data_IF_347585306719
#
_entry.id   IF_347585306719
#
_cell.length_a   1.000
_cell.length_b   1.000
_cell.length_c   1.000
_cell.angle_alpha   90.00
_cell.angle_beta   90.00
_cell.angle_gamma   90.00
#
_symmetry.space_group_name_H-M   'P 1'
#
loop_
_entity.id
_entity.type
_entity.pdbx_description
1 polymer ?
#
# COMPACT_ATOMS: atom_id res chain seq x y z
N UNK A 1 22.93 5.39 24.45
CA UNK A 1 23.21 5.43 23.06
C UNK A 1 21.55 5.27 22.48
N UNK A 2 21.09 6.11 21.65
CA UNK A 2 19.81 5.65 21.38
C UNK A 2 19.71 4.87 20.39
N UNK A 3 18.71 3.37 20.77
CA UNK A 3 18.72 2.70 19.28
C UNK A 3 18.15 2.87 18.14
N UNK A 4 19.15 2.25 17.01
CA UNK A 4 18.30 2.44 15.65
C UNK A 4 16.75 2.47 15.00
N UNK A 5 16.46 3.72 15.02
CA UNK A 5 14.67 3.75 15.03
C UNK A 5 14.36 2.85 13.32
N UNK A 6 15.59 2.47 12.58
CA UNK A 6 15.01 1.57 11.32
C UNK A 6 14.80 2.63 9.67
N UNK A 7 15.55 3.88 10.58
CA UNK A 7 14.96 5.04 8.85
C UNK A 7 16.25 5.33 8.67
N UNK A 8 16.22 6.44 7.52
CA UNK A 8 18.02 6.92 7.37
C UNK A 8 18.65 5.77 6.75
N UNK A 9 18.29 4.88 6.07
CA UNK A 9 19.35 3.84 5.43
C UNK A 9 19.48 4.37 4.24
N UNK A 10 21.09 4.00 4.68
CA UNK A 10 22.23 4.37 3.72
C UNK A 10 23.37 3.07 3.67
N UNK A 11 24.04 3.23 3.42
CA UNK A 11 25.45 2.73 2.62
C UNK A 11 26.33 2.39 4.78
N UNK A 12 25.69 3.40 4.97
CA UNK A 12 26.73 3.72 6.38
C UNK A 12 26.12 3.25 7.80
N UNK A 13 24.32 2.88 7.07
CA UNK A 13 23.61 2.65 8.47
C UNK A 13 23.18 1.37 7.83
N UNK A 14 23.14 0.59 6.89
CA UNK A 14 22.88 -0.49 5.98
C UNK A 14 22.90 -1.82 7.56
N UNK A 15 24.36 -1.75 8.04
CA UNK A 15 24.39 -2.75 8.93
C UNK A 15 23.93 -2.93 10.27
N UNK A 16 23.11 -1.58 10.52
CA UNK A 16 22.29 -1.79 11.90
C UNK A 16 21.49 -1.94 12.08
N UNK A 17 20.99 -2.65 13.62
CA UNK A 17 19.68 -3.42 13.79
C UNK A 17 18.64 -2.01 14.21
N UNK A 18 17.82 -2.80 13.78
CA UNK A 18 16.50 -2.12 14.26
C UNK A 18 15.51 -2.98 15.04
N UNK A 19 14.66 -2.46 16.16
CA UNK A 19 13.13 -2.98 16.51
C UNK A 19 12.58 -3.35 16.00
N UNK A 20 12.52 -2.07 14.69
CA UNK A 20 11.43 -2.09 14.42
C UNK A 20 10.40 -3.11 13.63
N UNK A 21 9.30 -2.94 13.53
CA UNK A 21 9.05 -4.23 12.84
C UNK A 21 8.03 -3.44 11.27
N UNK A 22 8.71 -4.37 10.00
CA UNK A 22 8.56 -4.68 9.10
C UNK A 22 6.70 -4.70 8.84
N UNK A 23 6.26 -4.57 7.75
CA UNK A 23 5.20 -4.69 7.64
C UNK A 23 4.02 -4.38 5.81
N UNK A 24 3.74 -4.85 5.19
CA UNK A 24 3.22 -4.85 4.19
C UNK A 24 1.41 -5.09 3.81
N UNK A 25 0.95 -3.49 3.37
CA UNK A 25 -0.41 -3.99 3.12
C UNK A 25 -0.73 -3.45 1.75
N UNK A 26 -1.48 -4.48 1.05
CA UNK A 26 -1.69 -4.88 -0.36
C UNK A 26 -3.51 -5.24 -0.24
N UNK A 27 -4.04 -4.95 -1.62
CA UNK A 27 -5.00 -5.32 -1.63
C UNK A 27 -5.22 -6.90 -1.51
N UNK A 28 -4.37 -7.98 -1.09
CA UNK A 28 -4.90 -9.42 -0.48
C UNK A 28 -4.46 -9.05 0.92
N UNK A 29 -3.74 -8.31 1.81
CA UNK A 29 -3.48 -8.19 3.42
C UNK A 29 -3.88 -6.94 3.13
N UNK A 30 -5.19 -6.13 3.26
CA UNK A 30 -5.32 -4.78 3.53
C UNK A 30 -5.15 -4.50 5.19
N UNK A 31 -4.63 -5.26 6.29
CA UNK A 31 -4.20 -5.10 7.39
C UNK A 31 -3.01 -4.91 7.67
N UNK A 32 -2.31 -5.84 7.00
CA UNK A 32 -0.58 -6.18 6.36
C UNK A 32 0.00 -6.99 7.49
N UNK A 33 -1.08 -7.44 8.30
CA UNK A 33 -1.04 -8.84 8.99
C UNK A 33 0.07 -9.57 8.37
N UNK A 34 0.49 -10.42 9.88
CA UNK A 34 1.84 -11.52 9.90
C UNK A 34 1.30 -12.85 9.28
N UNK A 35 1.53 -13.00 8.00
CA UNK A 35 1.47 -14.34 7.18
C UNK A 35 -0.06 -14.19 7.19
N UNK A 36 -0.58 -12.78 6.82
CA UNK A 36 -1.96 -13.04 5.84
C UNK A 36 -1.98 -12.64 4.48
N UNK A 37 -0.61 -12.12 3.99
CA UNK A 37 -0.82 -12.43 2.40
C UNK A 37 -0.74 -13.67 1.87
N UNK A 38 -1.24 -13.95 0.71
CA UNK A 38 -1.47 -15.43 0.01
C UNK A 38 -2.48 -15.63 -0.01
N UNK A 39 -3.44 -15.12 1.40
CA UNK A 39 -4.69 -16.14 1.55
C UNK A 39 -5.61 -15.94 0.61
N UNK A 40 -6.33 -15.51 0.35
CA UNK A 40 -7.41 -14.99 -0.40
C UNK A 40 -8.04 -16.19 -1.84
N UNK A 41 -8.93 -16.53 -1.33
CA UNK A 41 -9.59 -17.76 -2.16
C UNK A 41 -10.51 -17.31 -3.40
N UNK A 42 -10.78 -15.88 -3.68
CA UNK A 42 -11.67 -14.72 -3.95
C UNK A 42 -10.98 -13.70 -4.76
N UNK A 43 -11.11 -13.01 -5.64
CA UNK A 43 -10.83 -11.97 -5.99
C UNK A 43 -10.35 -11.54 -7.85
N UNK A 44 -9.61 -10.42 -8.07
CA UNK A 44 -9.68 -10.42 -9.00
C UNK A 44 -9.00 -11.42 -10.02
N UNK A 45 -7.98 -12.04 -9.31
CA UNK A 45 -7.36 -13.01 -9.70
C UNK A 45 -7.80 -14.69 -9.97
N UNK A 46 -8.90 -14.61 -9.00
CA UNK A 46 -9.69 -16.20 -8.90
C UNK A 46 -9.77 -16.96 -10.30
N UNK A 47 -9.93 -16.61 -11.58
CA UNK A 47 -10.37 -17.92 -12.35
C UNK A 47 -8.89 -17.92 -12.88
N UNK A 48 -7.75 -16.72 -13.23
CA UNK A 48 -6.65 -17.23 -13.24
C UNK A 48 -5.45 -17.98 -12.62
N UNK A 49 -6.12 -17.64 -10.79
CA UNK A 49 -5.42 -18.57 -10.21
C UNK A 49 -6.14 -20.19 -9.77
N UNK A 50 -6.80 -20.44 -10.04
CA UNK A 50 -8.08 -21.29 -9.96
C UNK A 50 -6.90 -22.67 -9.74
N UNK A 51 -6.50 -23.09 -10.17
CA UNK A 51 -5.19 -24.50 -9.90
C UNK A 51 -4.11 -24.61 -9.39
N UNK A 52 -4.27 -23.31 -8.40
CA UNK A 52 -2.78 -22.73 -8.20
C UNK A 52 -3.01 -23.26 -6.63
N UNK A 53 -4.24 -23.17 -6.05
CA UNK A 53 -4.29 -23.36 -4.25
C UNK A 53 -3.81 -21.97 -3.58
N UNK A 54 -4.82 -22.03 -2.48
CA UNK A 54 -4.04 -21.24 -1.31
C UNK A 54 -2.65 -20.83 -1.47
N UNK A 55 -1.92 -19.59 -1.18
CA UNK A 55 -0.61 -19.30 -0.63
C UNK A 55 -0.17 -18.16 -1.97
N UNK A 56 -1.20 -18.74 -3.06
CA UNK A 56 -0.79 -17.71 -4.61
C UNK A 56 -1.25 -16.11 -4.15
N UNK A 57 -1.32 -15.05 -5.23
CA UNK A 57 -1.65 -13.83 -5.36
C UNK A 57 -3.17 -13.95 -6.13
N UNK A 58 -3.90 -14.23 -5.19
CA UNK A 58 -5.57 -14.20 -5.98
C UNK A 58 -6.12 -13.21 -5.82
N UNK A 59 -5.99 -12.48 -4.97
CA UNK A 59 -6.43 -10.82 -4.96
C UNK A 59 -5.29 -9.54 -5.13
N UNK A 60 -4.88 -9.77 -6.47
CA UNK A 60 -3.93 -8.50 -6.47
C UNK A 60 -4.32 -7.16 -6.79
N UNK A 61 -5.92 -6.85 -7.04
CA UNK A 61 -5.92 -5.62 -7.03
C UNK A 61 -7.67 -5.36 -6.72
N UNK A 62 -8.14 -3.78 -6.42
CA UNK A 62 -9.36 -3.82 -5.81
C UNK A 62 -10.05 -3.17 -7.15
N UNK A 63 -11.32 -3.27 -7.03
CA UNK A 63 -12.14 -2.42 -7.79
C UNK A 63 -12.74 -1.35 -7.51
N UNK A 64 -12.40 -0.25 -8.57
CA UNK A 64 -13.75 1.22 -7.17
C UNK A 64 -14.57 1.64 -8.58
N UNK A 65 -15.56 1.85 -8.43
CA UNK A 65 -16.38 2.33 -9.07
C UNK A 65 -16.58 3.79 -9.20
N UNK A 66 -17.26 4.30 -9.76
CA UNK A 66 -17.46 6.15 -10.21
C UNK A 66 -18.03 6.40 -9.00
N UNK A 67 -17.15 7.30 -8.66
CA UNK A 67 -17.55 8.11 -7.26
C UNK A 67 -17.81 7.30 -6.21
N UNK A 68 -16.99 6.60 -6.00
CA UNK A 68 -16.24 5.61 -4.88
C UNK A 68 -15.29 5.77 -3.95
N UNK A 69 -15.30 6.02 -2.86
CA UNK A 69 -14.24 5.86 -2.33
C UNK A 69 -13.69 4.59 -1.25
N UNK A 70 -12.41 4.70 -1.67
CA UNK A 70 -12.04 2.96 -1.27
C UNK A 70 -10.70 2.82 0.04
N UNK A 71 -10.54 2.77 1.08
CA UNK A 71 -9.27 2.65 1.97
C UNK A 71 -8.53 1.86 1.68
N UNK A 72 -7.24 2.21 1.49
CA UNK A 72 -6.31 1.38 1.04
C UNK A 72 -5.23 0.92 2.01
N UNK A 73 -5.19 1.74 3.06
CA UNK A 73 -4.48 1.37 4.57
C UNK A 73 -4.88 2.07 5.56
N UNK A 74 -5.50 1.35 6.68
CA UNK A 74 -5.35 1.93 7.62
C UNK A 74 -4.82 1.52 8.79
N UNK A 75 -3.60 2.48 9.40
CA UNK A 75 -2.48 1.96 10.54
C UNK A 75 -2.36 2.29 11.43
N UNK A 76 -3.18 1.64 12.38
CA UNK A 76 -2.41 2.48 14.00
C UNK A 76 -1.36 2.22 14.79
N UNK A 77 -1.32 3.24 15.13
CA UNK A 77 0.29 3.50 15.96
C UNK A 77 1.62 4.12 15.12
N UNK A 78 2.65 4.38 15.95
CA UNK A 78 3.65 4.94 15.17
C UNK A 78 4.44 3.92 13.76
N UNK A 79 4.83 5.19 12.90
CA UNK A 79 5.13 4.15 12.05
C UNK A 79 6.12 5.36 10.88
N UNK A 80 6.09 4.53 9.58
CA UNK A 80 6.60 5.32 8.52
C UNK A 80 6.58 4.29 7.84
N UNK A 81 5.81 5.08 6.53
CA UNK A 81 5.82 4.97 4.97
C UNK A 81 7.12 4.28 4.15
N UNK A 82 7.70 3.39 3.98
CA UNK A 82 9.31 3.36 3.64
C UNK A 82 8.96 3.09 2.17
N UNK A 83 8.10 2.73 1.48
CA UNK A 83 7.72 2.08 0.08
C UNK A 83 6.93 1.83 -0.38
N UNK A 84 5.74 2.70 -1.32
CA UNK A 84 4.33 2.44 -1.83
C UNK A 84 4.82 1.95 -3.39
N UNK A 85 4.07 0.99 -3.87
CA UNK A 85 4.26 0.41 -5.58
C UNK A 85 2.87 0.32 -5.68
N UNK A 86 2.31 0.65 -6.75
CA UNK A 86 1.26 0.47 -7.32
C UNK A 86 1.12 0.64 -9.17
N UNK A 87 -0.25 0.15 -9.68
CA UNK A 87 -0.57 0.57 -11.23
C UNK A 87 -1.85 0.81 -11.52
N UNK A 88 -2.26 1.40 -11.98
CA UNK A 88 -3.63 1.83 -12.51
C UNK A 88 -3.57 1.86 -13.92
N UNK A 89 -4.47 1.94 -14.60
CA UNK A 89 -4.72 2.12 -16.05
C UNK A 89 -4.34 3.50 -16.23
N UNK A 90 -3.80 4.36 -17.38
CA UNK A 90 -3.12 5.33 -17.60
C UNK A 90 -4.22 6.55 -17.41
N UNK A 91 -5.16 5.60 -18.45
CA UNK A 91 -6.54 6.81 -18.58
C UNK A 91 -7.28 7.40 -16.98
N UNK A 92 -7.03 6.82 -15.71
CA UNK A 92 -7.53 6.90 -14.80
C UNK A 92 -6.45 7.93 -13.67
N UNK A 93 -5.52 8.42 -14.24
CA UNK A 93 -3.96 8.89 -13.55
C UNK A 93 -4.93 10.12 -13.26
N UNK A 94 -5.34 10.94 -14.01
CA UNK A 94 -5.70 12.15 -13.19
C UNK A 94 -7.83 12.52 -12.54
N UNK A 95 -7.71 11.10 -12.99
CA UNK A 95 -9.60 10.82 -12.33
C UNK A 95 -9.55 9.84 -10.62
N UNK A 96 -8.77 9.43 -10.77
CA UNK A 96 -8.50 8.77 -9.14
C UNK A 96 -7.42 9.69 -8.02
N UNK A 97 -8.78 10.22 -7.04
CA UNK A 97 -7.48 11.12 -6.07
C UNK A 97 -7.16 10.25 -4.93
N UNK A 98 -5.80 10.74 -4.67
CA UNK A 98 -5.15 10.00 -3.48
C UNK A 98 -5.04 10.86 -2.13
N UNK A 99 -5.65 10.49 -1.53
CA UNK A 99 -6.04 11.20 0.59
C UNK A 99 -4.79 10.45 1.02
N UNK A 100 -4.11 10.94 1.78
CA UNK A 100 -3.81 10.37 2.96
C UNK A 100 -3.85 11.58 4.06
N UNK A 101 -4.23 11.11 5.60
CA UNK A 101 -4.59 11.59 6.82
C UNK A 101 -2.80 11.06 7.47
N UNK A 102 -2.79 11.94 8.27
CA UNK A 102 -1.71 11.69 9.55
C UNK A 102 -2.88 11.47 11.05
N UNK A 103 -1.76 10.96 11.96
CA UNK A 103 -2.74 11.34 13.70
C UNK A 103 -4.12 11.81 13.36
N UNK A 104 -5.47 11.36 13.33
CA UNK A 104 -6.70 11.30 12.86
C UNK A 104 -7.38 12.50 12.55
N UNK A 105 -6.33 12.80 11.28
CA UNK A 105 -6.64 14.74 11.22
C UNK A 105 -7.92 14.92 10.34
N UNK A 106 -8.92 15.39 10.10
CA UNK A 106 -9.83 15.19 9.56
C UNK A 106 -9.33 15.52 7.85
N UNK A 107 -8.84 16.61 7.34
CA UNK A 107 -8.24 17.34 6.43
C UNK A 107 -6.88 16.65 5.67
N UNK A 108 -7.26 16.20 4.77
CA UNK A 108 -5.79 14.94 3.99
C UNK A 108 -4.65 16.07 3.85
N UNK A 109 -3.74 15.41 4.70
CA UNK A 109 -2.46 16.53 4.44
C UNK A 109 -1.85 16.12 3.12
N UNK A 110 -2.09 15.25 2.24
CA UNK A 110 -1.72 15.40 1.08
C UNK A 110 -3.18 14.54 0.18
N UNK A 111 -3.42 15.63 -1.10
CA UNK A 111 -5.07 15.44 -1.55
C UNK A 111 -4.24 15.96 -3.01
N UNK A 112 -4.21 14.37 -3.84
CA UNK A 112 -3.55 14.82 -5.49
C UNK A 112 -4.06 13.56 -6.07
N UNK A 113 -4.09 14.37 -7.53
CA UNK A 113 -4.56 13.03 -8.32
C UNK A 113 -3.05 11.90 -8.58
N UNK A 114 -3.92 10.84 -8.39
CA UNK A 114 -2.35 9.59 -8.48
C UNK A 114 -1.24 9.59 -9.35
N UNK A 115 -1.72 10.24 -10.71
CA UNK A 115 -0.49 10.12 -11.52
C UNK A 115 0.34 11.17 -11.44
N UNK A 116 -0.06 12.69 -11.06
CA UNK A 116 0.28 13.82 -10.50
C UNK A 116 1.10 13.28 -9.11
N UNK A 117 1.08 12.18 -8.19
CA UNK A 117 1.37 11.95 -7.12
C UNK A 117 3.02 11.64 -7.51
N UNK A 118 3.12 10.22 -8.36
CA UNK A 118 4.26 9.58 -9.74
C UNK A 118 4.40 10.66 -10.34
N UNK A 119 4.81 11.55 -9.93
CA UNK A 119 5.14 12.66 -11.65
C UNK A 119 4.79 11.96 -13.06
N UNK A 120 3.17 11.48 -12.83
CA UNK A 120 2.57 11.21 -14.45
C UNK A 120 1.47 11.69 -14.32
N UNK A 121 1.99 13.20 -15.30
CA UNK A 121 0.98 14.10 -15.05
C UNK A 121 1.15 13.95 -16.66
N UNK A 122 0.73 13.36 -17.52
CA UNK A 122 0.28 13.37 -18.55
C UNK A 122 -1.14 12.86 -18.84
N UNK A 123 -2.14 12.96 -19.33
CA UNK A 123 -3.35 12.74 -19.15
C UNK A 123 -4.53 13.63 -19.52
#
# INVERSE_FOLDING_TARGET
MTAFNGLGMNLGTLSRLSAAQSRSISAENPTGEKGRGGMATEGTGAIPARELGQGWKVSPSIAIGGGETATIAEIAGPGAIQHIWLTVHPRFWRSLVWRFFWDDEETPSIETPIGDFFCSGWG
#
